data_IF_645342710992
#
_entry.id   IF_645342710992
#
_cell.length_a   1.000
_cell.length_b   1.000
_cell.length_c   1.000
_cell.angle_alpha   90.00
_cell.angle_beta   90.00
_cell.angle_gamma   90.00
#
_symmetry.space_group_name_H-M   'P 1'
#
loop_
_entity.id
_entity.type
_entity.pdbx_description
1 polymer ?
#
# COMPACT_ATOMS: atom_id res chain seq x y z
N UNK A 1 -23.23 -13.47 -0.49
CA UNK A 1 -24.08 -13.39 1.01
C UNK A 1 -23.10 -12.14 1.36
N UNK A 2 -23.67 -11.16 0.88
CA UNK A 2 -23.10 -10.11 2.09
C UNK A 2 -23.42 -9.89 3.65
N UNK A 3 -22.77 -10.39 4.11
CA UNK A 3 -23.24 -10.43 5.63
C UNK A 3 -22.32 -9.27 6.73
N UNK A 4 -23.39 -8.36 6.43
CA UNK A 4 -22.78 -6.25 7.28
C UNK A 4 -22.64 -7.17 8.54
N UNK A 5 -21.20 -6.82 9.16
CA UNK A 5 -20.76 -7.51 10.43
C UNK A 5 -21.04 -5.95 11.29
N UNK A 6 -21.53 -5.78 12.37
CA UNK A 6 -21.33 -4.64 13.21
C UNK A 6 -19.73 -4.35 13.79
N UNK A 7 -19.23 -3.24 13.47
CA UNK A 7 -18.00 -3.60 13.86
C UNK A 7 -17.89 -2.92 15.72
N UNK A 8 -18.75 -2.70 16.23
CA UNK A 8 -19.02 -2.61 17.46
C UNK A 8 -19.38 -3.74 18.74
N UNK A 9 -20.48 -4.33 18.23
CA UNK A 9 -21.36 -5.61 18.56
C UNK A 9 -20.44 -6.50 18.47
N UNK A 10 -19.71 -6.69 17.30
CA UNK A 10 -19.00 -8.23 16.55
C UNK A 10 -17.89 -7.80 16.24
N UNK A 11 -17.15 -6.93 17.07
CA UNK A 11 -15.58 -6.68 17.20
C UNK A 11 -14.61 -7.80 16.70
N UNK A 12 -14.93 -8.73 17.93
CA UNK A 12 -14.01 -10.08 17.80
C UNK A 12 -14.03 -10.51 16.29
N UNK A 13 -15.03 -10.78 15.46
CA UNK A 13 -15.39 -11.06 14.01
C UNK A 13 -14.81 -10.00 13.22
N UNK A 14 -15.15 -8.65 13.31
CA UNK A 14 -14.33 -7.78 12.67
C UNK A 14 -13.16 -7.74 12.50
N UNK A 15 -12.54 -7.51 13.53
CA UNK A 15 -10.71 -7.58 14.10
C UNK A 15 -10.19 -9.29 12.99
N UNK A 16 -11.35 -10.24 12.74
CA UNK A 16 -10.04 -11.36 12.69
C UNK A 16 -10.65 -11.06 10.56
N UNK A 17 -11.71 -10.16 10.21
CA UNK A 17 -11.55 -9.95 8.48
C UNK A 17 -10.46 -8.24 8.27
N UNK A 18 -10.41 -8.02 9.04
CA UNK A 18 -9.58 -6.82 9.09
C UNK A 18 -7.76 -7.10 9.47
N UNK A 19 -6.74 -6.45 7.97
CA UNK A 19 -5.57 -6.52 8.54
C UNK A 19 -5.48 -5.15 8.82
N UNK A 20 -4.98 -4.11 9.70
CA UNK A 20 -4.61 -2.80 9.72
C UNK A 20 -2.91 -2.63 10.33
N UNK A 21 -2.59 -1.80 8.96
CA UNK A 21 -0.83 -1.24 9.56
C UNK A 21 -1.39 0.18 10.27
N UNK A 22 -0.67 0.36 10.94
CA UNK A 22 -1.01 1.70 11.49
C UNK A 22 0.66 2.70 11.40
N UNK A 23 0.38 3.85 11.44
CA UNK A 23 1.48 4.95 11.32
C UNK A 23 2.39 4.32 12.12
N UNK A 24 2.65 4.42 13.37
CA UNK A 24 3.67 3.52 14.40
C UNK A 24 4.10 2.70 14.69
N UNK A 25 5.30 2.67 14.25
CA UNK A 25 5.84 1.55 14.89
C UNK A 25 6.20 0.57 15.96
N UNK A 26 5.04 0.10 16.35
CA UNK A 26 4.76 -0.39 17.81
C UNK A 26 5.34 -2.22 17.11
N UNK A 27 6.34 -2.48 17.43
CA UNK A 27 6.57 -4.06 17.48
C UNK A 27 7.06 -4.64 18.93
N UNK A 28 7.47 -6.06 18.65
CA UNK A 28 7.69 -6.63 20.23
C UNK A 28 9.65 -6.77 19.91
N UNK A 29 10.20 -6.32 20.81
CA UNK A 29 11.69 -6.33 20.44
C UNK A 29 12.52 -7.99 20.70
N UNK A 30 11.68 -8.58 21.45
CA UNK A 30 12.38 -9.92 21.81
C UNK A 30 11.93 -11.29 20.24
N UNK A 31 11.01 -10.87 19.25
CA UNK A 31 11.16 -11.79 18.40
C UNK A 31 11.83 -11.40 16.76
N UNK A 32 12.41 -12.57 16.55
CA UNK A 32 12.68 -12.31 15.07
C UNK A 32 11.15 -12.02 14.01
N UNK A 33 11.44 -11.92 13.04
CA UNK A 33 10.26 -11.61 11.82
C UNK A 33 9.40 -12.74 11.57
N UNK A 34 9.90 -13.83 11.70
CA UNK A 34 9.00 -14.94 11.47
C UNK A 34 8.19 -15.43 12.97
N UNK A 35 8.72 -15.13 13.46
CA UNK A 35 8.23 -15.60 14.93
C UNK A 35 6.87 -14.59 15.05
N UNK A 36 7.09 -13.44 15.05
CA UNK A 36 6.05 -12.50 14.56
C UNK A 36 4.99 -12.69 14.15
N UNK A 37 5.58 -12.66 12.71
CA UNK A 37 4.11 -13.50 11.91
C UNK A 37 3.35 -14.14 12.20
N UNK A 38 4.02 -15.47 12.56
CA UNK A 38 3.44 -16.85 13.27
C UNK A 38 2.88 -16.44 14.83
N UNK A 39 3.22 -15.58 15.40
CA UNK A 39 2.58 -15.25 16.94
C UNK A 39 1.02 -14.45 15.83
N UNK A 40 1.37 -13.58 15.74
CA UNK A 40 0.35 -13.01 15.06
C UNK A 40 -1.11 -13.70 14.06
N UNK A 41 -0.79 -14.46 13.44
CA UNK A 41 -1.54 -15.56 12.62
C UNK A 41 -2.20 -16.51 14.04
N UNK A 42 -1.30 -16.69 14.78
CA UNK A 42 -2.35 -17.80 15.49
C UNK A 42 -2.94 -17.02 16.61
N UNK A 43 -2.46 -15.83 16.87
CA UNK A 43 -3.60 -14.96 17.46
C UNK A 43 -5.02 -15.04 16.99
N UNK A 44 -5.26 -15.01 15.47
CA UNK A 44 -6.13 -15.70 15.12
C UNK A 44 -6.49 -16.67 14.57
N UNK A 45 -6.46 -17.78 15.04
CA UNK A 45 -6.26 -19.32 15.24
C UNK A 45 -5.64 -20.07 13.76
N UNK A 46 -5.09 -19.44 13.18
CA UNK A 46 -4.09 -19.57 12.30
C UNK A 46 -2.68 -20.66 13.06
N UNK A 47 -2.92 -22.24 12.03
CA UNK A 47 -1.39 -22.84 13.12
C UNK A 47 -0.46 -22.71 12.04
N UNK A 48 0.60 -24.18 11.65
CA UNK A 48 1.58 -24.39 10.79
C UNK A 48 1.35 -24.32 9.36
N UNK A 49 -0.16 -24.42 9.42
CA UNK A 49 -0.78 -25.07 7.93
C UNK A 49 -0.41 -23.55 7.02
N UNK A 50 -0.15 -22.23 7.96
CA UNK A 50 -0.02 -21.19 7.38
C UNK A 50 1.25 -20.85 6.98
N UNK A 51 2.58 -21.00 7.46
CA UNK A 51 3.78 -21.36 7.25
C UNK A 51 4.03 -21.18 5.84
N UNK A 52 3.53 -21.44 4.70
CA UNK A 52 3.70 -21.08 3.27
C UNK A 52 3.19 -19.91 2.79
N UNK A 53 2.24 -19.41 3.35
CA UNK A 53 1.80 -17.81 3.24
C UNK A 53 2.97 -16.72 3.93
N UNK A 54 2.99 -16.92 5.41
CA UNK A 54 3.75 -16.47 5.71
C UNK A 54 5.48 -16.01 4.99
N UNK A 55 5.76 -17.11 4.34
CA UNK A 55 7.03 -17.06 3.46
C UNK A 55 6.79 -16.44 1.81
N UNK A 56 5.45 -16.20 1.38
CA UNK A 56 5.28 -15.87 0.32
C UNK A 56 4.76 -14.12 0.88
N UNK A 57 4.39 -13.77 1.73
CA UNK A 57 4.31 -12.46 2.47
C UNK A 57 5.76 -11.95 2.91
N UNK A 58 6.73 -12.79 3.35
CA UNK A 58 8.34 -11.84 3.57
C UNK A 58 8.68 -12.21 2.40
N UNK A 59 8.48 -12.62 0.77
CA UNK A 59 9.04 -12.72 -0.02
C UNK A 59 8.38 -11.27 -0.43
N UNK A 60 7.57 -11.12 -0.57
CA UNK A 60 7.12 -9.96 -1.29
C UNK A 60 6.91 -8.78 -0.62
N UNK A 61 7.39 -8.38 0.56
CA UNK A 61 7.64 -7.74 1.32
C UNK A 61 9.04 -7.39 1.36
N UNK A 62 10.00 -8.13 0.52
CA UNK A 62 11.61 -8.24 0.36
C UNK A 62 12.24 -8.30 1.84
N UNK A 63 11.62 -9.11 2.59
CA UNK A 63 12.21 -9.74 3.62
C UNK A 63 12.37 -11.13 3.89
N UNK A 64 12.60 -11.95 3.12
CA UNK A 64 13.18 -13.24 3.06
C UNK A 64 14.36 -13.69 3.62
N UNK A 65 15.37 -13.04 3.48
CA UNK A 65 16.85 -13.00 4.06
C UNK A 65 16.97 -12.57 5.29
N UNK A 66 15.89 -11.85 5.90
CA UNK A 66 15.70 -11.17 7.31
C UNK A 66 15.00 -12.55 8.02
N UNK A 67 14.22 -13.28 7.08
CA UNK A 67 12.90 -13.82 8.20
C UNK A 67 13.61 -14.36 9.74
N UNK A 68 14.66 -14.36 10.25
CA UNK A 68 15.05 -15.00 11.07
C UNK A 68 16.05 -13.89 12.09
N UNK A 69 15.71 -12.25 11.26
CA UNK A 69 16.41 -11.65 12.20
C UNK A 69 15.62 -11.14 13.00
N UNK A 70 16.22 -10.96 14.46
CA UNK A 70 15.28 -10.04 15.37
C UNK A 70 15.15 -8.86 15.12
N UNK A 71 13.71 -8.33 15.41
CA UNK A 71 13.06 -6.78 15.32
C UNK A 71 13.95 -5.72 15.30
N UNK A 72 14.29 -5.83 16.35
CA UNK A 72 15.16 -4.44 17.17
C UNK A 72 16.78 -4.07 16.04
N UNK A 73 17.22 -5.39 15.35
CA UNK A 73 18.28 -5.07 14.20
C UNK A 73 17.75 -4.95 12.93
N UNK A 74 16.45 -4.45 12.88
CA UNK A 74 16.21 -4.07 11.58
C UNK A 74 16.31 -2.30 11.21
N UNK A 75 16.36 -1.88 10.63
CA UNK A 75 16.37 -0.56 10.25
C UNK A 75 14.67 -0.15 9.66
N UNK A 76 14.95 1.19 10.47
CA UNK A 76 13.23 1.92 10.31
C UNK A 76 12.27 1.47 8.78
N UNK A 77 12.64 1.53 7.85
CA UNK A 77 11.69 0.59 6.38
C UNK A 77 11.61 -1.00 6.20
N UNK A 78 12.79 -1.37 7.10
CA UNK A 78 12.65 -2.98 7.06
C UNK A 78 11.67 -3.27 8.17
N UNK A 79 11.20 -2.33 9.59
CA UNK A 79 10.57 -2.09 10.31
C UNK A 79 9.13 -2.12 10.22
N UNK A 80 8.92 -1.03 9.45
CA UNK A 80 7.33 -0.48 8.72
C UNK A 80 6.76 -1.85 7.43
N UNK A 81 7.81 -2.32 6.85
CA UNK A 81 7.77 -3.53 6.40
C UNK A 81 6.93 -4.95 6.64
N UNK A 82 7.67 -4.90 7.79
CA UNK A 82 7.72 -5.92 8.79
C UNK A 82 6.17 -5.76 9.45
N UNK A 83 6.04 -4.61 9.90
CA UNK A 83 4.57 -4.11 10.33
C UNK A 83 3.41 -4.87 9.51
N UNK A 84 3.37 -4.40 8.37
CA UNK A 84 2.70 -4.69 6.80
C UNK A 84 3.02 -5.95 6.88
N UNK A 85 3.53 -6.85 6.95
CA UNK A 85 3.51 -8.62 7.39
C UNK A 85 2.63 -8.90 7.96
N UNK A 86 3.03 -8.20 9.07
CA UNK A 86 2.21 -8.40 10.64
C UNK A 86 0.62 -8.44 10.39
N UNK A 87 -0.08 -7.49 9.86
CA UNK A 87 -1.06 -7.68 9.60
C UNK A 87 -1.43 -8.32 8.41
N UNK A 88 -0.96 -9.11 7.22
CA UNK A 88 -1.35 -10.06 6.63
C UNK A 88 -1.41 -11.37 7.01
N UNK A 89 -0.95 -11.34 8.12
CA UNK A 89 -0.42 -12.84 8.39
C UNK A 89 -1.19 -13.70 8.72
N UNK A 90 -2.35 -13.30 8.93
CA UNK A 90 -4.02 -14.26 9.15
C UNK A 90 -4.26 -14.37 8.19
N UNK A 91 -4.14 -13.68 6.73
CA UNK A 91 -4.85 -13.57 5.85
C UNK A 91 -6.47 -12.81 5.69
N UNK A 92 -6.37 -11.55 5.89
CA UNK A 92 -7.67 -10.75 6.00
C UNK A 92 -7.90 -10.56 4.62
N UNK A 93 -9.40 -10.85 4.54
CA UNK A 93 -9.97 -10.63 3.24
C UNK A 93 -9.93 -8.99 2.82
N UNK A 94 -9.77 -7.91 4.37
CA UNK A 94 -9.87 -6.68 4.11
C UNK A 94 -8.55 -6.40 4.77
N UNK A 95 -7.98 -5.43 4.04
CA UNK A 95 -6.57 -4.79 4.25
C UNK A 95 -6.92 -3.29 4.00
N UNK A 96 -6.10 -2.56 5.61
CA UNK A 96 -6.20 -1.06 5.56
C UNK A 96 -4.23 -0.69 5.22
N UNK A 97 -3.95 -0.15 4.99
CA UNK A 97 -2.52 0.34 4.56
C UNK A 97 -2.02 2.10 5.42
N UNK A 98 -1.98 2.38 5.98
CA UNK A 98 -1.61 3.99 6.60
C UNK A 98 -0.15 4.06 5.81
N UNK A 99 0.10 4.78 4.25
CA UNK A 99 0.98 5.18 3.58
C UNK A 99 2.15 4.44 3.32
N UNK A 100 1.99 3.07 3.18
CA UNK A 100 2.66 1.58 2.95
C UNK A 100 3.92 1.79 2.61
N UNK A 101 3.65 2.46 1.70
CA UNK A 101 5.56 2.75 0.90
C UNK A 101 6.42 3.76 1.09
N UNK A 102 6.07 4.95 2.60
CA UNK A 102 5.99 6.17 3.15
C UNK A 102 7.83 5.48 3.21
N UNK A 103 8.98 6.59 2.84
CA UNK A 103 10.12 6.31 3.27
C UNK A 103 11.01 5.04 3.05
N UNK A 104 10.39 4.26 1.82
CA UNK A 104 10.82 3.11 0.96
C UNK A 104 11.83 3.76 -0.60
N UNK A 105 12.50 3.11 -0.85
CA UNK A 105 12.96 3.09 -1.82
C UNK A 105 12.74 2.65 -3.14
N UNK A 106 12.86 3.49 -4.19
CA UNK A 106 12.27 3.25 -5.44
C UNK A 106 12.09 1.86 -6.04
N UNK A 107 13.12 0.81 -5.76
CA UNK A 107 12.96 -0.45 -6.03
C UNK A 107 11.97 -1.12 -5.56
N UNK A 108 12.33 -1.18 -4.27
CA UNK A 108 11.35 -1.97 -3.20
C UNK A 108 10.03 -1.16 -3.09
N UNK A 109 9.98 -0.03 -3.36
CA UNK A 109 8.56 0.39 -4.09
C UNK A 109 7.70 -0.22 -4.97
N UNK A 110 8.47 -0.73 -5.58
CA UNK A 110 7.90 -1.00 -7.03
C UNK A 110 7.72 -2.92 -6.67
N UNK A 111 8.65 -3.35 -5.92
CA UNK A 111 8.39 -4.89 -5.47
C UNK A 111 7.08 -4.45 -4.61
N UNK A 112 6.39 -3.77 -3.50
CA UNK A 112 6.09 -4.27 -2.57
C UNK A 112 4.26 -3.58 -3.24
N UNK A 113 4.74 -2.61 -4.69
CA UNK A 113 3.54 -2.34 -5.40
C UNK A 113 3.01 -3.81 -6.52
N UNK A 114 3.73 -4.61 -6.65
CA UNK A 114 3.46 -5.38 -7.25
C UNK A 114 2.79 -6.55 -6.29
N UNK A 115 3.50 -6.71 -5.23
CA UNK A 115 2.86 -7.75 -4.58
C UNK A 115 1.15 -7.57 -3.72
N UNK A 116 1.17 -5.79 -3.69
CA UNK A 116 -0.53 -5.11 -3.23
C UNK A 116 -1.19 -5.57 -4.36
N UNK A 117 -0.88 -5.27 -5.52
CA UNK A 117 -1.64 -5.61 -6.77
C UNK A 117 -1.92 -7.27 -6.68
N UNK A 118 -0.98 -8.26 -6.34
CA UNK A 118 -1.18 -9.89 -6.40
C UNK A 118 -2.09 -9.49 -5.36
N UNK A 119 -2.00 -9.54 -4.29
CA UNK A 119 -3.11 -9.68 -3.12
C UNK A 119 -4.56 -9.48 -3.55
N UNK A 120 -4.54 -8.20 -4.48
CA UNK A 120 -6.50 -7.64 -5.28
C UNK A 120 -6.25 -8.34 -5.95
N UNK A 121 -5.77 -8.96 -6.95
CA UNK A 121 -5.93 -10.10 -7.72
C UNK A 121 -6.48 -11.17 -7.51
N UNK A 122 -5.92 -11.44 -6.08
CA UNK A 122 -6.31 -12.72 -5.10
C UNK A 122 -7.71 -12.65 -4.74
N UNK A 123 -7.99 -11.93 -4.46
CA UNK A 123 -9.52 -11.06 -4.08
C UNK A 123 -9.95 -10.61 -2.69
N UNK A 124 -8.33 -10.19 -2.27
CA UNK A 124 -8.26 -9.58 -1.05
C UNK A 124 -8.85 -7.77 -1.40
N UNK A 125 -9.58 -7.68 -0.51
CA UNK A 125 -10.28 -5.75 -0.47
C UNK A 125 -9.18 -4.92 0.01
N UNK A 126 -8.77 -3.79 -1.10
CA UNK A 126 -7.10 -3.20 -0.08
C UNK A 126 -7.61 -1.64 -0.22
N UNK A 127 -7.85 -0.97 1.23
CA UNK A 127 -7.88 0.57 0.96
C UNK A 127 -5.92 0.71 1.40
N UNK A 128 -6.09 1.66 0.82
CA UNK A 128 -4.94 2.62 1.19
C UNK A 128 -5.23 4.10 1.52
N UNK A 129 -4.04 4.61 2.18
CA UNK A 129 -3.66 6.40 2.20
C UNK A 129 -2.42 6.31 2.00
N UNK A 130 -2.90 7.39 1.40
CA UNK A 130 -1.07 7.95 0.27
C UNK A 130 -1.04 9.51 0.01
N UNK A 131 -0.08 10.30 0.18
CA UNK A 131 -0.14 11.35 -0.58
C UNK A 131 0.84 11.49 -1.43
N UNK A 132 1.30 10.54 -2.16
CA UNK A 132 2.18 10.41 -3.38
C UNK A 132 0.91 9.64 -4.63
N UNK A 133 0.90 10.51 -5.20
CA UNK A 133 -0.50 10.65 -6.70
C UNK A 133 0.03 9.23 -7.50
N UNK A 134 1.31 9.15 -7.65
CA UNK A 134 1.74 7.56 -8.36
C UNK A 134 1.47 6.64 -7.73
N UNK A 135 1.04 6.03 -6.66
CA UNK A 135 1.29 5.48 -5.65
C UNK A 135 -0.13 5.09 -5.92
N UNK A 136 -1.21 6.22 -5.76
CA UNK A 136 -2.62 5.98 -5.85
C UNK A 136 -3.67 5.64 -7.51
N UNK A 137 -2.75 6.73 -8.10
CA UNK A 137 -2.58 5.89 -9.83
C UNK A 137 -2.60 4.74 -10.33
N UNK A 138 -1.31 4.10 -9.70
CA UNK A 138 -0.97 2.77 -9.88
C UNK A 138 -1.36 1.13 -9.11
N UNK A 139 -1.96 1.99 -8.42
CA UNK A 139 -2.69 0.15 -7.34
C UNK A 139 -4.00 1.00 -6.68
N UNK A 140 -4.96 1.95 -7.46
CA UNK A 140 -6.07 2.64 -6.68
C UNK A 140 -7.15 2.10 -8.11
N UNK A 141 -7.75 1.51 -7.96
CA UNK A 141 -9.02 1.18 -9.40
C UNK A 141 -10.23 2.80 -9.00
N UNK A 142 -10.13 3.23 -7.56
CA UNK A 142 -11.24 4.40 -7.62
C UNK A 142 -10.43 5.34 -6.47
N UNK A 143 -10.53 6.29 -6.42
CA UNK A 143 -9.48 7.07 -5.43
C UNK A 143 -10.86 8.18 -4.76
N UNK A 144 -10.15 7.90 -3.14
CA UNK A 144 -11.62 9.49 -2.54
C UNK A 144 -9.99 10.42 -2.38
N UNK A 145 -10.50 11.53 -2.61
CA UNK A 145 -9.24 13.06 -2.40
C UNK A 145 -10.18 13.62 -0.89
N UNK A 146 -9.00 13.96 -0.05
CA UNK A 146 -9.36 14.49 1.40
C UNK A 146 -9.36 16.10 1.36
N UNK A 147 -9.77 17.00 1.55
CA UNK A 147 -9.25 18.13 1.70
C UNK A 147 -10.02 18.75 3.17
N UNK A 148 -9.06 19.25 4.45
CA UNK A 148 -9.39 19.20 5.62
C UNK A 148 -10.55 18.53 6.75
N UNK A 149 -10.59 16.86 6.19
CA UNK A 149 -11.02 16.76 6.48
C UNK A 149 -12.69 16.08 6.11
N UNK A 150 -12.50 17.01 5.14
CA UNK A 150 -13.64 16.50 3.89
C UNK A 150 -13.44 15.62 2.60
N UNK A 151 -14.16 14.73 2.19
CA UNK A 151 -14.36 14.16 0.83
C UNK A 151 -14.74 15.09 0.21
N UNK A 152 -13.56 15.60 -0.96
CA UNK A 152 -13.61 16.86 -2.08
C UNK A 152 -14.01 15.89 -3.59
N UNK A 153 -13.30 14.76 -3.63
CA UNK A 153 -13.91 13.75 -4.74
C UNK A 153 -13.98 12.40 -4.18
N UNK A 154 -14.55 11.53 -5.27
CA UNK A 154 -14.74 10.17 -5.26
C UNK A 154 -14.88 9.94 -6.53
N UNK A 155 -14.02 8.99 -6.85
CA UNK A 155 -14.25 8.74 -8.87
C UNK A 155 -13.58 7.44 -8.84
N UNK A 156 -13.15 6.75 -10.26
CA UNK A 156 -12.65 6.16 -11.07
C UNK A 156 -10.82 6.56 -11.00
N UNK A 157 -10.05 6.01 -10.90
CA UNK A 157 -8.80 6.41 -11.36
C UNK A 157 -8.66 6.93 -12.64
N UNK A 158 -9.17 6.33 -13.50
CA UNK A 158 -9.37 7.20 -14.80
C UNK A 158 -10.31 8.50 -15.14
N UNK A 159 -11.09 8.43 -14.28
CA UNK A 159 -11.90 9.73 -14.57
C UNK A 159 -11.08 10.82 -13.98
N UNK A 160 -10.63 10.92 -12.71
CA UNK A 160 -9.73 11.74 -11.87
C UNK A 160 -8.63 12.36 -12.55
N UNK A 161 -7.90 11.46 -13.39
CA UNK A 161 -7.10 11.81 -13.97
C UNK A 161 -7.26 12.41 -14.97
N UNK A 162 -8.49 11.87 -16.29
CA UNK A 162 -9.26 12.33 -17.14
C UNK A 162 -9.50 14.39 -16.55
N UNK A 163 -10.17 14.53 -15.29
CA UNK A 163 -10.31 16.17 -14.79
C UNK A 163 -9.24 16.76 -14.55
N UNK A 164 -8.03 16.18 -13.89
CA UNK A 164 -7.21 17.07 -13.25
C UNK A 164 -6.03 16.75 -14.16
N UNK A 165 -5.72 16.19 -15.66
CA UNK A 165 -4.52 16.05 -15.92
C UNK A 165 -5.23 17.17 -16.68
N UNK A 166 -4.67 18.71 -16.63
CA UNK A 166 -4.26 19.42 -17.81
C UNK A 166 -3.61 18.98 -18.74
N UNK A 167 -4.05 18.53 -19.98
CA UNK A 167 -3.44 18.36 -21.46
C UNK A 167 -2.18 19.11 -21.22
N UNK A 168 -0.91 18.27 -20.90
CA UNK A 168 0.66 18.85 -20.90
C UNK A 168 1.12 18.62 -22.12
N UNK A 169 1.35 19.28 -23.59
CA UNK A 169 2.01 18.63 -24.29
C UNK A 169 3.72 19.27 -24.00
N UNK A 170 4.81 17.67 -24.01
CA UNK A 170 6.34 18.01 -23.98
C UNK A 170 6.59 18.22 -25.11
N UNK A 171 6.97 19.02 -26.18
CA UNK A 171 8.21 18.91 -26.87
C UNK A 171 9.25 19.36 -27.18
N UNK A 172 10.29 18.20 -27.14
CA UNK A 172 11.76 17.89 -26.94
C UNK A 172 12.06 18.42 -28.55
N UNK A 173 12.54 20.02 -28.70
CA UNK A 173 12.86 20.72 -29.88
C UNK A 173 14.75 20.56 -30.31
N UNK A 174 15.09 19.78 -31.31
CA UNK A 174 16.27 19.09 -32.01
C UNK A 174 16.85 21.24 -31.91
N UNK A 175 17.88 21.15 -32.92
CA UNK A 175 18.60 22.24 -33.36
C UNK A 175 18.00 23.49 -34.04
N UNK A 176 16.55 22.98 -34.40
CA UNK A 176 15.81 23.87 -35.13
C UNK A 176 14.67 24.08 -33.89
N UNK A 177 14.78 25.67 -33.80
CA UNK A 177 14.05 26.62 -32.69
C UNK A 177 12.76 26.33 -32.98
N UNK A 178 11.91 26.66 -31.97
CA UNK A 178 10.06 26.92 -32.18
C UNK A 178 9.88 27.33 -33.25
N UNK A 179 8.66 26.94 -34.33
CA UNK A 179 8.44 27.54 -35.33
C UNK A 179 7.53 28.86 -34.71
N UNK A 180 7.50 30.19 -35.05
CA UNK A 180 6.87 31.62 -34.75
C UNK A 180 5.49 31.00 -34.94
N UNK A 181 4.90 30.51 -35.37
CA UNK A 181 3.42 29.64 -35.46
C UNK A 181 3.17 29.36 -34.06
N UNK A 182 3.40 28.91 -33.46
CA UNK A 182 3.25 27.86 -31.89
C UNK A 182 3.97 28.72 -30.60
N UNK A 183 4.51 29.93 -30.80
CA UNK A 183 5.15 30.43 -29.94
C UNK A 183 3.65 31.19 -29.03
N UNK A 184 2.62 32.17 -30.10
CA UNK A 184 1.56 32.53 -29.21
C UNK A 184 0.61 31.42 -28.53
N UNK A 185 0.69 29.96 -28.46
CA UNK A 185 0.27 28.99 -27.94
C UNK A 185 0.43 28.32 -26.72
N UNK A 186 1.56 28.42 -26.57
CA UNK A 186 2.34 28.18 -25.43
C UNK A 186 2.49 29.53 -24.24
N UNK A 187 1.32 28.76 -23.24
CA UNK A 187 1.48 29.27 -22.02
C UNK A 187 3.03 28.94 -21.42
N UNK A 188 3.88 30.67 -21.24
CA UNK A 188 4.94 29.73 -20.15
C UNK A 188 4.07 30.09 -18.50
N UNK A 189 4.66 28.65 -17.88
CA UNK A 189 4.44 28.33 -16.50
C UNK A 189 6.07 29.17 -15.95
N UNK A 190 5.49 29.81 -15.32
CA UNK A 190 7.06 30.61 -14.44
C UNK A 190 7.08 30.00 -13.40
#
# INVERSE_FOLDING_TARGET
>A
MNRCIDVVEQFRQARQLLGIVPQELVFDPFFNVREMLRFQAGYFGRGPENDAWVDEILAGIGLADKANTNMRKLSGGMKRRALIAQALAHKPPVIVLDEPTAGVDVELRQTMWAFIKKLNREGHTIILTTHYLEEAETLCNRIGMMKQGELVALDSTANLLNKFAGKKLSLTLGEVGLPEAIRPMLRAQE
#
